data_IF_290470733761
#
_entry.id   IF_290470733761
#
_cell.length_a   1.000
_cell.length_b   1.000
_cell.length_c   1.000
_cell.angle_alpha   90.00
_cell.angle_beta   90.00
_cell.angle_gamma   90.00
#
_symmetry.space_group_name_H-M   'P 1'
#
loop_
_entity.id
_entity.type
_entity.pdbx_description
1 polymer ?
#
# COMPACT_ATOMS: atom_id res chain seq x y z
N UNK A 1 -16.37 -13.43 -9.47
CA UNK A 1 -16.03 -11.68 -9.91
C UNK A 1 -14.38 -11.59 -9.38
N UNK A 2 -13.85 -11.47 -10.09
CA UNK A 2 -12.51 -11.48 -10.23
C UNK A 2 -12.22 -10.01 -9.33
N UNK A 3 -10.93 -10.01 -8.46
CA UNK A 3 -10.57 -8.74 -7.27
C UNK A 3 -9.10 -9.04 -7.16
N UNK A 4 -8.70 -7.42 -7.35
CA UNK A 4 -7.53 -6.99 -7.33
C UNK A 4 -7.12 -6.89 -6.03
N UNK A 5 -6.25 -7.07 -5.29
CA UNK A 5 -6.08 -6.04 -4.17
C UNK A 5 -4.07 -6.21 -4.23
N UNK A 6 -3.37 -5.10 -3.69
CA UNK A 6 -1.99 -5.11 -3.33
C UNK A 6 -2.24 -4.75 -1.98
N UNK A 7 -1.03 -5.63 -1.53
CA UNK A 7 -0.10 -5.52 -0.26
C UNK A 7 0.71 -4.41 -0.46
N UNK A 8 0.94 -3.66 0.99
CA UNK A 8 2.24 -2.51 1.16
C UNK A 8 2.50 -2.40 2.47
N UNK A 9 3.93 -2.76 2.03
CA UNK A 9 4.99 -2.29 2.71
C UNK A 9 5.58 -1.14 2.98
N UNK A 10 5.74 -0.53 4.12
CA UNK A 10 6.27 0.95 4.35
C UNK A 10 7.62 0.60 5.07
N UNK A 11 8.30 1.35 5.23
CA UNK A 11 10.05 1.23 5.97
C UNK A 11 10.31 3.07 5.98
N UNK A 12 10.16 3.43 6.83
CA UNK A 12 11.30 4.82 7.24
C UNK A 12 12.32 4.77 7.02
N UNK A 13 13.30 5.72 7.05
CA UNK A 13 14.64 5.61 7.07
C UNK A 13 15.55 5.75 8.62
N UNK A 14 14.10 5.86 9.61
CA UNK A 14 14.89 5.34 10.83
C UNK A 14 14.28 4.20 11.58
N UNK A 15 13.83 3.41 10.34
CA UNK A 15 13.54 1.94 10.72
C UNK A 15 12.30 1.47 11.21
N UNK A 16 11.40 2.65 10.95
CA UNK A 16 9.67 2.24 11.38
C UNK A 16 8.90 1.08 10.31
N UNK A 17 8.63 0.84 11.03
CA UNK A 17 7.54 -0.67 9.66
C UNK A 17 6.36 -0.31 9.73
N UNK A 18 5.32 -0.43 8.99
CA UNK A 18 3.97 -1.13 8.67
C UNK A 18 3.61 -1.37 7.47
N UNK A 19 2.70 -2.46 7.43
CA UNK A 19 2.08 -2.83 6.44
C UNK A 19 0.77 -3.30 6.55
N UNK A 20 0.32 -3.04 5.21
CA UNK A 20 -1.44 -2.96 4.85
C UNK A 20 -1.65 -3.63 3.88
N UNK A 21 -3.17 -3.27 3.37
CA UNK A 21 -4.08 -3.68 2.25
C UNK A 21 -4.74 -2.82 1.48
N UNK A 22 -4.87 -2.63 0.51
CA UNK A 22 -5.17 -1.80 -0.46
C UNK A 22 -6.02 -2.15 -1.74
N UNK A 23 -7.14 -2.24 -1.53
CA UNK A 23 -8.18 -2.73 -3.20
C UNK A 23 -7.22 -2.08 -4.65
N UNK A 24 -7.19 -2.86 -5.46
CA UNK A 24 -6.56 -2.71 -6.47
C UNK A 24 -5.39 -2.59 -7.02
N UNK A 25 -4.94 -2.19 -7.85
CA UNK A 25 -3.07 -1.81 -8.04
C UNK A 25 -3.02 -0.20 -7.69
N UNK A 26 -2.46 0.03 -6.39
CA UNK A 26 -2.68 1.13 -6.00
C UNK A 26 -1.45 2.35 -6.91
N UNK A 27 -1.65 3.39 -6.99
CA UNK A 27 -0.65 4.72 -7.56
C UNK A 27 -0.29 5.03 -6.02
N UNK A 28 0.79 5.90 -6.22
CA UNK A 28 1.50 6.72 -5.25
C UNK A 28 0.61 7.52 -4.38
N UNK A 29 -0.29 8.26 -5.01
CA UNK A 29 -1.22 9.00 -4.22
C UNK A 29 -2.23 8.09 -3.81
N UNK A 30 -2.52 7.49 -3.99
CA UNK A 30 -3.44 6.25 -3.12
C UNK A 30 -2.86 5.89 -1.40
N UNK A 31 -1.45 5.36 -1.52
CA UNK A 31 -0.69 5.51 -0.97
C UNK A 31 -0.52 6.37 0.19
N UNK A 32 -0.30 7.29 0.04
CA UNK A 32 -0.09 8.54 0.29
C UNK A 32 -1.41 8.98 0.97
N UNK A 33 -2.73 9.16 0.60
CA UNK A 33 -3.73 9.51 1.38
C UNK A 33 -4.12 7.70 2.09
N UNK A 34 -3.90 6.98 2.01
CA UNK A 34 -3.87 5.60 2.91
C UNK A 34 -4.01 5.99 4.05
N UNK A 35 -4.79 5.18 5.10
CA UNK A 35 -4.67 5.54 6.68
C UNK A 35 -3.16 4.87 7.12
N UNK A 36 -2.81 3.75 7.09
CA UNK A 36 -1.49 3.12 7.32
C UNK A 36 -0.04 4.38 6.83
N UNK A 37 -0.45 4.35 5.78
CA UNK A 37 0.93 5.59 5.64
C UNK A 37 0.81 7.23 6.71
N UNK A 38 -0.37 7.60 6.49
CA UNK A 38 -0.68 8.99 7.75
C UNK A 38 -0.38 7.85 8.91
N UNK A 39 -0.55 6.93 9.72
CA UNK A 39 -0.06 7.18 10.91
C UNK A 39 1.19 6.25 10.95
N UNK A 40 1.79 6.09 10.02
CA UNK A 40 3.20 5.78 9.74
C UNK A 40 4.20 6.98 9.90
N UNK A 41 3.03 8.06 9.16
CA UNK A 41 4.21 9.45 9.05
C UNK A 41 3.41 10.11 10.67
N UNK A 42 2.97 9.88 11.28
CA UNK A 42 2.55 10.80 12.34
C UNK A 42 3.46 10.28 13.67
N UNK A 43 3.41 8.73 13.43
CA UNK A 43 4.79 8.09 14.66
C UNK A 43 6.57 8.20 14.36
N UNK A 44 6.71 8.24 13.06
CA UNK A 44 7.78 9.31 12.70
C UNK A 44 8.37 10.03 13.34
N UNK A 45 7.47 11.38 13.30
CA UNK A 45 8.27 12.97 13.41
C UNK A 45 8.50 13.19 12.33
N UNK A 46 9.13 12.34 11.63
CA UNK A 46 10.10 13.21 10.24
C UNK A 46 11.18 11.92 9.99
N UNK A 47 10.53 11.47 8.41
CA UNK A 47 11.50 10.77 7.54
C UNK A 47 11.88 11.66 6.83
N UNK A 48 12.96 11.71 6.51
CA UNK A 48 13.38 12.16 4.63
C UNK A 48 12.94 11.37 3.59
N UNK A 49 12.49 9.81 3.91
CA UNK A 49 12.02 8.90 3.25
C UNK A 49 11.10 8.23 3.27
N UNK A 50 10.37 7.55 3.19
CA UNK A 50 9.33 6.30 3.20
C UNK A 50 9.89 5.38 1.87
N UNK A 51 10.40 4.21 2.00
CA UNK A 51 10.79 2.74 1.30
C UNK A 51 9.26 2.19 1.21
N UNK A 52 8.93 1.77 -0.32
CA UNK A 52 7.29 0.99 -0.39
C UNK A 52 7.45 0.06 -1.24
N UNK A 53 7.02 -1.01 -0.68
CA UNK A 53 6.74 -1.96 -1.40
C UNK A 53 5.75 -2.89 -1.22
N UNK A 54 5.40 -2.85 -3.04
CA UNK A 54 4.05 -3.03 -3.53
C UNK A 54 3.77 -4.20 -4.02
N UNK A 55 2.70 -5.25 -3.67
CA UNK A 55 2.44 -6.43 -4.07
C UNK A 55 0.91 -6.73 -5.04
N UNK A 56 0.86 -6.50 -6.34
CA UNK A 56 -0.45 -6.89 -6.59
C UNK A 56 -0.96 -7.98 -6.37
N UNK A 57 -2.46 -8.55 -6.42
CA UNK A 57 -2.86 -9.72 -6.67
C UNK A 57 -3.89 -9.70 -7.06
N UNK A 58 -4.41 -10.80 -7.98
CA UNK A 58 -5.57 -10.95 -8.46
C UNK A 58 -6.16 -12.27 -7.63
N UNK A 59 -7.61 -12.44 -7.28
CA UNK A 59 -8.46 -13.62 -7.06
C UNK A 59 -9.73 -13.54 -7.41
N UNK A 60 -10.03 -15.07 -7.49
CA UNK A 60 -11.32 -15.62 -8.51
C UNK A 60 -11.36 -15.16 -9.95
N UNK A 61 -12.03 -15.68 -10.47
CA UNK A 61 -12.66 -15.36 -11.68
C UNK A 61 -13.64 -14.55 -12.57
N UNK A 62 -13.17 -14.18 -13.70
CA UNK A 62 -14.35 -13.06 -14.48
C UNK A 62 -13.85 -12.06 -14.53
N UNK A 63 -13.72 -10.47 -15.35
CA UNK A 63 -13.34 -9.53 -14.75
C UNK A 63 -13.03 -8.89 -13.87
N UNK A 64 -11.55 -7.96 -14.13
CA UNK A 64 -10.66 -7.55 -12.84
C UNK A 64 -11.72 -6.88 -12.06
N UNK A 65 -11.78 -6.30 -11.07
CA UNK A 65 -12.04 -5.03 -10.43
C UNK A 65 -11.81 -5.06 -8.76
N UNK A 66 -11.07 -3.82 -9.17
CA UNK A 66 -10.20 -3.37 -7.40
C UNK A 66 -11.07 -3.71 -6.32
N UNK A 67 -11.02 -4.14 -4.97
CA UNK A 67 -11.57 -5.17 -4.08
C UNK A 67 -12.00 -3.73 -3.18
N UNK A 68 -13.08 -4.32 -2.21
CA UNK A 68 -14.02 -3.40 -1.91
C UNK A 68 -13.06 -3.18 -0.13
N UNK A 69 -14.10 -2.82 0.35
CA UNK A 69 -13.36 -2.25 1.88
C UNK A 69 -13.74 -3.92 2.68
N UNK A 70 -15.06 -4.32 2.59
CA UNK A 70 -15.53 -5.50 3.00
C UNK A 70 -14.58 -6.73 2.68
N UNK A 71 -13.94 -6.52 1.32
CA UNK A 71 -13.59 -7.98 1.11
C UNK A 71 -12.20 -7.52 1.57
N UNK A 72 -11.64 -6.08 1.77
CA UNK A 72 -10.02 -5.81 2.53
C UNK A 72 -10.22 -6.42 3.65
N UNK A 73 -10.96 -6.32 4.67
CA UNK A 73 -10.95 -6.62 5.73
C UNK A 73 -10.94 -8.28 5.95
N UNK A 74 -12.01 -8.75 5.20
CA UNK A 74 -11.79 -10.38 4.94
C UNK A 74 -10.37 -10.66 4.87
N UNK A 75 -9.69 -10.45 3.78
CA UNK A 75 -8.14 -10.49 3.03
C UNK A 75 -7.77 -10.01 4.10
N UNK A 76 -7.43 -9.22 5.09
CA UNK A 76 -6.25 -8.73 6.12
C UNK A 76 -6.58 -9.77 7.50
N UNK A 77 -7.42 -11.15 7.74
CA UNK A 77 -7.50 -11.72 8.14
C UNK A 77 -7.29 -13.26 8.22
N UNK A 78 -7.17 -12.97 6.49
CA UNK A 78 -7.25 -14.24 5.80
C UNK A 78 -5.25 -14.16 5.11
N UNK A 79 -4.35 -13.70 5.77
CA UNK A 79 -3.04 -14.16 4.82
C UNK A 79 -2.34 -15.09 4.19
N UNK A 80 -2.43 -16.20 4.77
CA UNK A 80 -2.50 -17.05 3.98
C UNK A 80 -3.04 -17.12 2.45
N UNK A 81 -3.82 -16.79 2.47
CA UNK A 81 -4.01 -16.79 0.62
C UNK A 81 -3.43 -16.48 -0.14
N UNK A 82 -2.32 -15.10 0.25
CA UNK A 82 -1.78 -15.45 -0.71
C UNK A 82 -0.35 -15.71 -1.51
N UNK A 83 -0.33 -16.87 -0.54
CA UNK A 83 0.50 -18.06 -0.27
C UNK A 83 0.24 -19.11 -1.05
N UNK A 84 -1.76 -19.10 -1.26
CA UNK A 84 -2.02 -20.19 -1.86
C UNK A 84 -2.55 -20.41 -3.56
N UNK A 85 -2.55 -21.33 -4.14
CA UNK A 85 -2.42 -21.10 -5.69
C UNK A 85 -4.13 -20.46 -6.27
N UNK A 86 -4.93 -20.14 -5.11
CA UNK A 86 -5.95 -19.34 -5.78
C UNK A 86 -5.91 -18.13 -6.24
N UNK A 87 -4.59 -17.86 -5.55
CA UNK A 87 -4.29 -15.71 -6.03
C UNK A 87 -3.17 -16.26 -7.02
N UNK A 88 -3.72 -14.78 -8.27
CA UNK A 88 -2.02 -14.78 -9.23
C UNK A 88 -1.73 -13.62 -8.91
N UNK A 89 -0.25 -13.66 -8.90
CA UNK A 89 0.47 -12.29 -8.32
C UNK A 89 0.74 -11.29 -9.90
N UNK A 90 0.38 -10.69 -9.94
CA UNK A 90 0.08 -9.68 -10.80
C UNK A 90 1.28 -9.02 -11.25
N UNK A 91 1.91 -7.69 -9.99
CA UNK A 91 2.72 -6.91 -10.52
C UNK A 91 3.63 -6.64 -9.30
N UNK A 92 4.73 -6.40 -8.79
CA UNK A 92 5.70 -5.80 -7.60
C UNK A 92 6.25 -4.61 -8.30
N UNK A 93 5.92 -3.74 -7.19
CA UNK A 93 6.68 -1.98 -7.34
C UNK A 93 7.78 -1.95 -6.04
N UNK A 94 8.70 -1.26 -6.50
CA UNK A 94 9.62 -0.55 -5.01
C UNK A 94 10.04 0.98 -5.65
N UNK A 95 9.38 1.43 -4.71
CA UNK A 95 9.73 2.78 -5.02
C UNK A 95 9.87 3.43 -3.62
N UNK A 96 10.74 4.55 -3.38
CA UNK A 96 10.75 5.84 -2.01
C UNK A 96 9.85 7.08 -2.00
N UNK A 97 9.14 7.04 -1.31
CA UNK A 97 8.38 8.30 -1.46
C UNK A 97 9.54 9.31 -0.44
N UNK A 98 9.50 10.43 -0.85
CA UNK A 98 10.87 11.11 -0.58
C UNK A 98 9.61 12.25 0.27
N UNK A 99 10.28 12.82 1.40
CA UNK A 99 9.29 14.33 2.16
C UNK A 99 9.58 15.21 1.37
N UNK A 100 9.40 15.81 0.85
CA UNK A 100 9.34 17.26 0.00
C UNK A 100 9.16 18.21 1.45
N UNK A 101 9.69 18.92 2.00
CA UNK A 101 9.80 19.86 2.91
C UNK A 101 8.77 20.86 2.45
N UNK A 102 7.17 21.03 3.44
CA UNK A 102 6.65 21.87 2.81
C UNK A 102 7.08 23.16 3.51
N UNK A 103 8.09 23.81 2.95
CA UNK A 103 8.41 24.68 3.59
C UNK A 103 9.88 25.34 2.25
N UNK A 104 8.96 25.67 1.35
CA UNK A 104 9.09 27.41 0.42
C UNK A 104 7.59 27.51 -0.18
N UNK A 105 6.51 28.31 0.49
CA UNK A 105 5.35 29.19 -0.14
C UNK A 105 6.60 30.14 -0.54
N UNK A 106 7.36 29.88 -1.74
CA UNK A 106 8.18 31.87 -2.17
C UNK A 106 6.72 32.19 -2.15
N UNK A 107 6.41 33.25 -1.19
CA UNK A 107 5.78 34.52 -1.45
C UNK A 107 6.79 35.51 -2.47
N UNK A 108 6.37 35.84 -3.44
CA UNK A 108 6.84 37.03 -4.32
C UNK A 108 6.05 37.99 -4.66
#
# INVERSE_FOLDING_TARGET
>A
MSKVFSIIGLETNTGIRDIGIIGGIPEVEDIQNSQIYKELVEDCGGSEYISVVVKSFRYGEGEPQATRMEDLEWLSTHPELVKSDKVTHLKTANFAILYQEQGLQFHM
#
